data_IF_405273698557
#
_entry.id   IF_405273698557
#
_cell.length_a   1.000
_cell.length_b   1.000
_cell.length_c   1.000
_cell.angle_alpha   90.00
_cell.angle_beta   90.00
_cell.angle_gamma   90.00
#
_symmetry.space_group_name_H-M   'P 1'
#
loop_
_entity.id
_entity.type
_entity.pdbx_description
1 polymer ?
#
# COMPACT_ATOMS: atom_id res chain seq x y z
N UNK A 1 31.30 71.47 18.23
CA UNK A 1 31.76 69.42 18.25
C UNK A 1 30.58 69.05 18.25
N UNK A 2 29.47 68.60 16.73
CA UNK A 2 28.41 67.79 16.82
C UNK A 2 28.83 66.31 16.93
N UNK A 3 28.92 65.53 17.73
CA UNK A 3 28.58 63.94 17.20
C UNK A 3 27.13 63.72 16.61
N UNK A 4 27.45 63.03 15.44
CA UNK A 4 26.27 62.53 14.65
C UNK A 4 26.26 60.95 14.74
N UNK A 5 25.21 60.47 15.84
CA UNK A 5 24.78 58.80 15.84
C UNK A 5 24.36 58.44 14.02
N UNK A 6 25.35 57.42 13.96
CA UNK A 6 24.07 56.60 13.05
C UNK A 6 23.28 55.45 13.65
N UNK A 7 21.86 55.37 13.02
CA UNK A 7 21.35 54.07 13.78
C UNK A 7 21.35 53.30 12.39
N UNK A 8 22.10 52.64 12.64
CA UNK A 8 21.71 50.72 11.84
C UNK A 8 20.76 50.36 11.65
N UNK A 9 19.96 50.58 11.14
CA UNK A 9 18.54 49.57 10.61
C UNK A 9 19.06 48.20 10.11
N UNK A 10 18.52 46.98 11.39
CA UNK A 10 18.53 46.15 11.01
C UNK A 10 17.30 45.19 10.29
N UNK A 11 17.40 45.17 8.86
CA UNK A 11 16.64 44.45 8.09
C UNK A 11 16.29 43.07 8.66
N UNK A 12 15.32 42.93 9.28
CA UNK A 12 14.47 41.17 9.22
C UNK A 12 14.19 40.96 7.96
N UNK A 13 14.52 39.68 7.74
CA UNK A 13 14.33 38.88 6.59
C UNK A 13 13.23 37.90 7.19
N UNK A 14 12.24 38.04 6.75
CA UNK A 14 11.06 37.02 7.10
C UNK A 14 11.18 36.40 6.23
N UNK A 15 11.82 35.01 6.77
CA UNK A 15 11.13 33.28 5.90
C UNK A 15 9.58 33.01 5.74
N UNK A 16 9.47 33.49 5.03
CA UNK A 16 8.12 33.10 4.34
C UNK A 16 8.07 31.11 4.59
N UNK A 17 7.58 30.59 5.82
CA UNK A 17 7.65 29.32 5.96
C UNK A 17 6.57 29.14 4.70
N UNK A 18 7.08 27.96 3.63
CA UNK A 18 6.13 27.24 2.74
C UNK A 18 5.06 26.42 3.71
N UNK A 19 4.24 26.87 3.63
CA UNK A 19 3.35 26.05 4.70
C UNK A 19 2.98 24.86 3.18
N UNK A 20 3.61 23.41 3.55
CA UNK A 20 3.04 22.29 2.38
C UNK A 20 1.74 22.21 3.39
N UNK A 21 0.75 22.71 2.88
CA UNK A 21 -0.86 22.54 2.78
C UNK A 21 -1.03 20.84 2.85
N UNK A 22 -0.96 20.03 3.40
CA UNK A 22 -1.51 18.56 3.51
C UNK A 22 -2.35 18.50 3.06
N UNK A 23 -3.09 18.51 1.54
CA UNK A 23 -3.97 18.37 1.10
C UNK A 23 -5.00 17.27 1.86
N UNK A 24 -5.91 17.22 2.72
CA UNK A 24 -6.36 16.39 3.01
C UNK A 24 -6.79 15.32 2.39
N UNK A 25 -6.88 13.94 1.73
CA UNK A 25 -6.65 13.22 0.92
C UNK A 25 -8.53 12.61 0.88
N UNK A 26 -9.15 12.63 0.55
CA UNK A 26 -10.81 11.95 0.28
C UNK A 26 -10.30 10.97 0.89
N UNK A 27 -11.29 10.40 1.80
CA UNK A 27 -11.48 8.71 2.37
C UNK A 27 -12.86 8.83 2.04
N UNK A 28 -12.35 7.29 0.88
CA UNK A 28 -13.18 6.59 0.02
C UNK A 28 -13.89 5.36 1.39
N UNK A 29 -15.24 5.17 1.55
CA UNK A 29 -15.58 4.57 2.01
C UNK A 29 -15.43 2.69 1.23
N UNK A 30 -15.03 1.50 1.79
CA UNK A 30 -15.04 0.38 1.05
C UNK A 30 -16.23 -0.34 1.11
N UNK A 31 -16.63 -1.00 -0.05
CA UNK A 31 -17.98 -1.83 -0.19
C UNK A 31 -17.43 -2.77 1.30
N UNK A 32 -18.37 -3.30 2.03
CA UNK A 32 -18.18 -4.63 3.25
C UNK A 32 -17.61 -5.54 2.84
N UNK A 33 -16.60 -6.22 3.08
CA UNK A 33 -16.02 -7.75 3.16
C UNK A 33 -17.12 -8.85 3.20
N UNK A 34 -17.20 -9.46 2.21
CA UNK A 34 -18.08 -10.52 2.23
C UNK A 34 -16.95 -11.53 3.51
N UNK A 35 -17.52 -12.61 4.43
CA UNK A 35 -16.90 -13.60 5.17
C UNK A 35 -17.43 -14.91 4.68
N UNK A 36 -18.18 -15.02 3.58
CA UNK A 36 -18.34 -16.10 2.69
C UNK A 36 -18.17 -16.35 1.32
N UNK A 37 -17.54 -17.44 0.96
CA UNK A 37 -17.43 -17.34 -0.37
C UNK A 37 -17.51 -19.05 -1.28
N UNK A 38 -17.75 -19.26 -2.24
CA UNK A 38 -17.53 -19.84 -3.41
C UNK A 38 -16.85 -21.33 -3.06
N UNK A 39 -15.26 -20.58 -3.00
CA UNK A 39 -14.35 -21.67 -3.31
C UNK A 39 -13.69 -22.00 -1.94
N UNK A 40 -13.46 -23.23 -1.58
CA UNK A 40 -12.87 -23.42 -0.78
C UNK A 40 -11.42 -22.88 -0.40
N UNK A 41 -10.93 -22.84 0.81
CA UNK A 41 -9.36 -22.82 1.10
C UNK A 41 -8.94 -23.78 0.39
N UNK A 42 -9.25 -25.01 0.19
CA UNK A 42 -8.18 -26.05 -0.10
C UNK A 42 -7.87 -26.20 -1.93
N UNK A 43 -9.21 -25.58 -2.28
CA UNK A 43 -9.46 -25.15 -3.46
C UNK A 43 -8.47 -24.36 -4.38
N UNK A 44 -9.07 -23.36 -3.58
CA UNK A 44 -7.78 -22.06 -3.59
C UNK A 44 -6.28 -22.42 -3.49
N UNK A 45 -5.74 -22.94 -2.69
CA UNK A 45 -4.73 -23.83 -2.06
C UNK A 45 -4.08 -24.10 -3.37
N UNK A 46 -5.15 -25.36 -3.95
CA UNK A 46 -4.77 -26.21 -4.87
C UNK A 46 -4.42 -25.79 -6.64
N UNK A 47 -5.17 -24.74 -6.65
CA UNK A 47 -5.48 -24.09 -7.69
C UNK A 47 -4.40 -22.45 -8.15
N UNK A 48 -4.49 -22.20 -7.22
CA UNK A 48 -3.47 -20.85 -7.05
C UNK A 48 -2.21 -20.81 -7.77
N UNK A 49 -1.73 -19.83 -9.23
CA UNK A 49 -0.53 -19.65 -9.87
C UNK A 49 -0.21 -18.28 -9.59
N UNK A 50 1.21 -18.01 -10.15
CA UNK A 50 1.50 -16.92 -9.95
C UNK A 50 1.12 -15.99 -11.49
N UNK A 51 0.15 -15.54 -11.33
CA UNK A 51 0.07 -14.81 -12.80
C UNK A 51 0.58 -13.67 -13.46
N UNK A 52 1.13 -13.38 -14.55
CA UNK A 52 1.84 -11.92 -14.99
C UNK A 52 1.46 -11.63 -16.44
N UNK A 53 0.13 -11.95 -16.79
CA UNK A 53 -0.52 -11.42 -17.76
C UNK A 53 -1.74 -11.42 -17.35
N UNK A 54 -2.19 -9.93 -17.70
CA UNK A 54 -3.42 -9.51 -17.48
C UNK A 54 -4.19 -8.72 -18.15
N UNK A 55 -5.77 -9.07 -18.00
CA UNK A 55 -6.52 -8.97 -19.24
C UNK A 55 -6.58 -7.36 -18.72
N UNK A 56 -7.02 -6.29 -20.44
CA UNK A 56 -7.50 -5.05 -19.65
C UNK A 56 -8.54 -4.13 -19.20
N UNK A 57 -9.29 -5.25 -18.18
CA UNK A 57 -10.65 -4.94 -17.95
C UNK A 57 -10.29 -4.08 -16.26
N UNK A 58 -11.17 -3.58 -16.11
CA UNK A 58 -11.38 -2.65 -14.64
C UNK A 58 -11.79 -3.94 -13.78
N UNK A 59 -10.61 -3.68 -12.66
CA UNK A 59 -11.36 -4.46 -11.23
C UNK A 59 -12.71 -3.82 -10.63
N UNK A 60 -13.57 -4.16 -10.41
CA UNK A 60 -14.50 -3.55 -9.40
C UNK A 60 -14.18 -3.52 -8.09
N UNK A 61 -14.52 -2.18 -7.32
CA UNK A 61 -14.28 -1.90 -6.17
C UNK A 61 -14.36 -2.74 -4.94
N UNK A 62 -15.47 -3.76 -5.42
CA UNK A 62 -15.53 -4.25 -4.55
C UNK A 62 -14.34 -5.54 -4.48
N UNK A 63 -14.11 -6.31 -5.61
CA UNK A 63 -12.67 -7.28 -5.35
C UNK A 63 -11.69 -6.72 -4.59
N UNK A 64 -10.99 -5.32 -4.86
CA UNK A 64 -10.12 -4.68 -4.25
C UNK A 64 -10.39 -3.99 -2.61
N UNK A 65 -11.82 -3.74 -2.16
CA UNK A 65 -12.34 -4.23 -0.60
C UNK A 65 -11.77 -5.74 -0.18
N UNK A 66 -12.50 -6.62 -0.96
CA UNK A 66 -12.22 -7.78 -0.21
C UNK A 66 -10.48 -8.10 -0.59
N UNK A 67 -9.72 -7.84 -1.11
CA UNK A 67 -8.26 -7.70 -1.42
C UNK A 67 -7.39 -7.54 -0.26
N UNK A 68 -8.13 -6.13 -0.11
CA UNK A 68 -7.47 -5.04 0.63
C UNK A 68 -7.84 -5.81 2.44
N UNK A 69 -9.10 -6.17 2.45
CA UNK A 69 -9.75 -6.85 3.68
C UNK A 69 -8.56 -8.01 3.76
N UNK A 70 -8.99 -9.27 3.49
CA UNK A 70 -7.85 -10.57 2.88
C UNK A 70 -6.54 -10.15 3.99
N UNK A 71 -5.92 -8.88 3.21
CA UNK A 71 -4.47 -8.73 3.52
C UNK A 71 -4.43 -8.30 4.96
N UNK A 72 -5.03 -7.65 5.43
CA UNK A 72 -4.94 -6.80 7.00
C UNK A 72 -6.59 -6.18 7.50
N UNK A 73 -7.33 -6.54 6.89
CA UNK A 73 -8.21 -6.56 7.73
C UNK A 73 -9.04 -6.66 9.07
N UNK A 74 -9.60 -5.72 9.74
CA UNK A 74 -9.75 -6.24 11.15
C UNK A 74 -10.94 -7.18 10.92
N UNK A 75 -11.06 -8.06 11.81
CA UNK A 75 -11.61 -9.09 11.89
C UNK A 75 -12.48 -9.53 13.42
N UNK A 76 -12.09 -8.42 14.70
CA UNK A 76 -12.08 -8.80 16.12
C UNK A 76 -12.20 -7.74 17.03
N UNK A 77 -13.36 -7.15 17.59
CA UNK A 77 -13.42 -6.49 18.34
C UNK A 77 -11.95 -5.47 18.90
N UNK A 78 -11.33 -6.16 19.43
CA UNK A 78 -10.22 -6.25 20.11
C UNK A 78 -8.76 -5.57 19.04
N UNK A 79 -9.11 -5.34 17.40
CA UNK A 79 -8.25 -5.22 16.71
C UNK A 79 -7.75 -5.99 15.73
N UNK A 80 -7.63 -7.47 15.80
CA UNK A 80 -7.12 -8.65 15.40
C UNK A 80 -7.52 -8.34 13.80
N UNK A 81 -6.42 -8.85 13.34
CA UNK A 81 -6.57 -8.83 11.26
C UNK A 81 -6.49 -9.98 10.83
N UNK A 82 -6.67 -9.79 9.57
CA UNK A 82 -6.72 -11.69 8.76
C UNK A 82 -5.14 -12.27 8.79
N UNK A 83 -4.45 -11.50 9.09
CA UNK A 83 -3.05 -11.71 9.01
C UNK A 83 -2.62 -11.45 10.18
N UNK A 84 -1.66 -12.78 11.05
CA UNK A 84 -1.10 -12.79 12.33
C UNK A 84 0.00 -11.97 12.35
N UNK A 85 0.53 -11.14 13.10
CA UNK A 85 1.43 -10.12 13.87
C UNK A 85 2.14 -10.05 14.77
N UNK A 86 2.78 -10.30 15.19
CA UNK A 86 4.01 -10.49 16.08
C UNK A 86 3.82 -9.39 17.18
N UNK A 87 3.62 -10.32 18.59
CA UNK A 87 2.63 -9.43 19.28
C UNK A 87 1.50 -8.59 18.95
N UNK A 88 0.91 -8.68 17.81
CA UNK A 88 -0.20 -7.95 17.10
C UNK A 88 0.26 -6.47 17.32
N UNK A 89 1.77 -6.29 16.87
CA UNK A 89 2.18 -4.88 16.67
C UNK A 89 1.62 -4.21 15.39
N UNK A 90 1.70 -4.74 14.07
CA UNK A 90 1.14 -4.52 13.08
C UNK A 90 1.72 -3.84 11.95
N UNK A 91 3.00 -3.60 12.12
CA UNK A 91 3.81 -2.97 11.50
C UNK A 91 3.87 -2.53 10.01
N UNK A 92 2.97 -3.10 9.43
CA UNK A 92 2.59 -3.38 7.87
C UNK A 92 1.35 -2.29 7.73
N UNK A 93 1.76 -1.54 6.80
CA UNK A 93 1.34 -0.54 5.76
C UNK A 93 0.88 -0.95 4.88
N UNK A 94 -0.44 -0.61 4.36
CA UNK A 94 -1.42 -1.21 2.93
C UNK A 94 -1.50 -0.23 1.76
N UNK A 95 -0.52 0.07 0.96
CA UNK A 95 -1.06 0.54 -0.28
C UNK A 95 -1.63 0.11 -1.29
N UNK A 96 -2.57 0.62 -1.91
CA UNK A 96 -3.41 0.54 -3.65
C UNK A 96 -2.69 1.56 -4.48
N UNK A 97 -2.69 1.27 -5.28
CA UNK A 97 -2.20 1.66 -6.40
C UNK A 97 -2.96 1.19 -7.62
N UNK A 98 -4.28 2.30 -7.93
CA UNK A 98 -5.20 1.94 -8.31
C UNK A 98 -5.12 2.84 -10.22
N UNK A 99 -4.93 2.02 -10.84
CA UNK A 99 -4.80 2.47 -12.38
C UNK A 99 -5.81 2.48 -13.23
N UNK A 100 -6.83 1.30 -13.27
CA UNK A 100 -7.86 0.83 -13.86
C UNK A 100 -9.17 -0.04 -12.66
N UNK A 101 -9.20 0.68 -11.79
CA UNK A 101 -10.64 0.62 -10.50
C UNK A 101 -12.07 1.34 -10.71
N UNK A 102 -12.96 0.14 -10.81
CA UNK A 102 -13.97 1.12 -11.00
C UNK A 102 -14.49 1.93 -9.76
N UNK A 103 -14.75 3.02 -9.82
CA UNK A 103 -15.35 4.25 -8.93
C UNK A 103 -14.08 4.41 -8.23
N UNK A 104 -12.60 4.89 -8.90
CA UNK A 104 -11.61 5.22 -8.26
C UNK A 104 -10.97 5.80 -9.31
N UNK A 105 -10.47 7.14 -9.18
CA UNK A 105 -9.78 7.56 -10.05
C UNK A 105 -8.20 7.22 -10.04
N UNK A 106 -7.49 7.15 -11.23
CA UNK A 106 -6.01 6.87 -10.72
C UNK A 106 -5.24 7.60 -9.93
N UNK A 107 -4.42 6.83 -9.21
CA UNK A 107 -4.07 7.16 -7.85
C UNK A 107 -3.14 6.04 -6.96
N UNK A 108 -2.52 6.65 -5.89
CA UNK A 108 -1.66 5.97 -4.99
C UNK A 108 -2.76 6.43 -3.45
N UNK A 109 -3.40 4.78 -2.87
CA UNK A 109 -4.44 5.34 -1.74
C UNK A 109 -3.93 4.79 -0.52
N UNK A 110 -3.79 4.92 0.24
CA UNK A 110 -3.70 4.33 1.74
C UNK A 110 -4.60 3.81 2.13
N UNK A 111 -4.70 2.13 2.77
CA UNK A 111 -5.70 1.77 3.36
C UNK A 111 -5.39 2.05 4.74
N UNK A 112 -7.12 2.06 5.62
CA UNK A 112 -7.20 2.09 6.94
C UNK A 112 -7.95 1.06 7.31
N UNK A 113 -7.20 -0.06 7.91
CA UNK A 113 -7.89 -1.21 8.50
C UNK A 113 -8.96 -1.18 9.25
N UNK A 114 -9.04 -0.23 10.37
CA UNK A 114 -9.83 0.30 11.25
C UNK A 114 -11.43 0.80 10.80
N UNK A 115 -11.12 1.86 9.64
CA UNK A 115 -12.55 2.22 9.36
C UNK A 115 -12.84 0.90 7.65
N UNK A 116 -11.96 0.61 7.15
CA UNK A 116 -12.44 -0.36 6.00
C UNK A 116 -12.39 0.53 5.05
N UNK A 117 -11.35 1.37 4.41
CA UNK A 117 -11.08 2.79 3.97
C UNK A 117 -10.52 3.02 3.12
N UNK A 118 -10.58 3.71 2.28
CA UNK A 118 -8.68 3.70 1.46
C UNK A 118 -9.05 5.59 1.73
N UNK A 119 -7.77 6.28 1.66
CA UNK A 119 -7.50 7.49 1.57
C UNK A 119 -6.55 7.57 0.29
N UNK A 120 -6.83 8.60 -0.01
CA UNK A 120 -5.90 9.33 -1.87
C UNK A 120 -5.01 9.97 -0.74
N UNK A 121 -3.57 9.76 -1.62
CA UNK A 121 -2.41 9.96 -1.19
C UNK A 121 -1.95 10.73 -2.39
N UNK A 122 -2.29 10.27 -3.36
CA UNK A 122 -1.62 11.17 -4.84
C UNK A 122 -2.68 10.94 -5.92
N UNK A 123 -2.67 11.88 -6.76
CA UNK A 123 -3.63 11.49 -8.26
C UNK A 123 -2.74 11.23 -9.13
N UNK A 124 -2.87 10.62 -10.41
CA UNK A 124 -2.51 10.04 -11.56
C UNK A 124 -2.16 8.95 -11.42
N UNK A 125 -1.73 8.59 -12.61
CA UNK A 125 -1.37 6.82 -12.83
C UNK A 125 -0.25 6.55 -12.54
N UNK A 126 0.28 5.99 -11.45
CA UNK A 126 1.41 5.82 -10.58
C UNK A 126 2.32 4.47 -11.52
N UNK A 127 1.67 3.84 -11.94
CA UNK A 127 1.74 2.45 -12.66
C UNK A 127 3.22 2.63 -12.96
N UNK A 128 3.49 3.37 -14.34
CA UNK A 128 4.82 3.34 -15.26
C UNK A 128 5.56 3.48 -14.32
N UNK A 129 5.63 4.62 -13.17
CA UNK A 129 6.85 4.61 -12.33
C UNK A 129 7.35 3.40 -11.43
N UNK A 130 5.91 2.79 -10.80
CA UNK A 130 6.18 1.53 -10.05
C UNK A 130 6.94 0.67 -11.10
N UNK A 131 6.25 0.38 -12.06
CA UNK A 131 6.68 -0.53 -13.23
C UNK A 131 8.57 -0.33 -13.13
N UNK A 132 9.19 0.81 -13.88
CA UNK A 132 10.38 1.55 -13.64
C UNK A 132 11.43 0.93 -12.27
N UNK A 133 10.62 1.45 -11.13
CA UNK A 133 11.04 1.04 -9.75
C UNK A 133 11.04 -0.57 -9.75
N UNK A 134 10.31 -1.55 -10.13
CA UNK A 134 10.00 -2.52 -10.45
C UNK A 134 11.37 -3.52 -11.11
N UNK A 135 12.23 -2.57 -11.97
CA UNK A 135 13.45 -3.40 -12.64
C UNK A 135 12.49 -3.31 -13.97
N UNK A 136 11.75 -2.38 -14.67
CA UNK A 136 11.06 -2.21 -15.97
C UNK A 136 10.40 -3.62 -16.09
N UNK A 137 9.85 -4.13 -15.17
CA UNK A 137 8.71 -5.65 -15.20
C UNK A 137 7.53 -5.03 -16.30
N UNK A 138 7.09 -5.10 -17.45
CA UNK A 138 6.45 -4.03 -18.47
C UNK A 138 4.74 -4.82 -17.28
N UNK A 139 4.62 -5.88 -17.51
CA UNK A 139 3.28 -6.66 -17.12
C UNK A 139 2.77 -5.94 -15.23
N UNK A 140 3.70 -5.48 -14.64
CA UNK A 140 3.86 -4.63 -13.67
C UNK A 140 2.47 -3.29 -13.34
N UNK A 141 3.41 -2.77 -14.58
CA UNK A 141 2.20 -1.66 -15.04
C UNK A 141 0.87 -1.94 -16.03
N UNK A 142 0.93 -3.27 -16.50
CA UNK A 142 -0.72 -3.96 -17.17
C UNK A 142 -1.77 -4.10 -16.04
N UNK A 143 -1.14 -4.50 -14.66
CA UNK A 143 -2.22 -4.81 -14.28
C UNK A 143 -3.21 -3.78 -13.54
N UNK A 144 -4.38 -3.49 -13.38
CA UNK A 144 -5.74 -2.91 -12.89
C UNK A 144 -5.08 -2.03 -11.68
N UNK A 145 -4.44 -3.05 -11.07
CA UNK A 145 -4.14 -2.57 -9.63
C UNK A 145 -2.94 -3.16 -9.43
N UNK A 146 -2.47 -2.13 -7.65
CA UNK A 146 -1.43 -3.16 -7.57
C UNK A 146 -1.20 -3.11 -6.03
N UNK A 147 -1.69 -4.00 -5.39
CA UNK A 147 -1.59 -3.55 -3.57
C UNK A 147 0.20 -4.18 -3.01
N UNK A 148 0.00 -2.93 -2.61
CA UNK A 148 1.91 -3.01 -1.88
C UNK A 148 1.65 -2.95 -0.55
N UNK A 149 2.61 -4.15 0.28
CA UNK A 149 2.84 -4.29 1.46
C UNK A 149 3.89 -3.47 1.55
N UNK A 150 4.10 -2.58 2.21
CA UNK A 150 4.84 -1.42 2.96
C UNK A 150 5.34 -1.91 4.72
N UNK A 151 6.14 -1.53 5.59
CA UNK A 151 6.09 -1.25 6.72
C UNK A 151 6.69 -0.13 7.49
N UNK A 152 6.14 -0.03 8.82
CA UNK A 152 7.00 0.68 9.73
C UNK A 152 7.74 -0.46 10.67
N UNK A 153 8.66 -0.95 10.33
CA UNK A 153 9.54 -2.04 10.92
C UNK A 153 9.52 -1.52 12.29
N UNK A 154 10.12 -0.18 12.93
CA UNK A 154 10.63 -0.28 14.39
C UNK A 154 9.27 -0.53 15.42
N UNK A 155 7.79 -0.55 14.65
CA UNK A 155 6.69 -1.07 15.93
C UNK A 155 7.14 -2.13 16.46
N UNK A 156 7.79 -3.14 15.29
CA UNK A 156 8.12 -5.10 16.00
C UNK A 156 9.59 -4.60 16.40
N UNK A 157 10.41 -3.92 16.15
CA UNK A 157 11.88 -3.90 16.11
C UNK A 157 12.24 -2.82 18.12
N UNK A 158 11.18 -2.42 18.12
CA UNK A 158 11.05 -2.16 19.39
C UNK A 158 10.43 -2.85 20.64
N UNK A 159 10.26 -3.94 20.45
CA UNK A 159 9.89 -4.91 20.81
C UNK A 159 10.71 -6.24 21.02
N UNK A 160 11.06 -6.32 20.21
CA UNK A 160 11.84 -7.77 19.77
C UNK A 160 13.41 -7.35 19.05
N UNK A 161 13.79 -6.37 19.13
CA UNK A 161 15.32 -6.25 18.92
C UNK A 161 15.32 -6.35 17.18
N UNK A 162 16.68 -6.56 16.96
CA UNK A 162 16.88 -7.25 15.47
C UNK A 162 15.87 -8.35 15.18
N UNK A 163 15.66 -9.24 15.86
CA UNK A 163 14.61 -10.07 15.48
C UNK A 163 13.45 -9.77 14.76
N UNK A 164 13.23 -8.17 15.25
CA UNK A 164 11.48 -7.59 14.79
C UNK A 164 11.91 -7.68 13.24
N UNK A 165 12.65 -7.65 12.77
CA UNK A 165 12.94 -7.19 11.16
C UNK A 165 12.39 -8.60 10.12
N UNK A 166 13.06 -9.41 11.08
CA UNK A 166 12.35 -11.36 10.23
C UNK A 166 10.98 -11.33 10.65
N UNK A 167 10.47 -11.02 11.63
CA UNK A 167 8.58 -11.35 11.97
C UNK A 167 8.12 -10.32 11.16
N UNK A 168 8.43 -8.90 10.91
CA UNK A 168 7.96 -7.66 9.82
C UNK A 168 8.08 -8.86 8.18
N UNK A 169 9.47 -9.53 7.59
CA UNK A 169 9.46 -10.10 7.18
C UNK A 169 8.37 -11.70 6.84
N UNK A 170 8.17 -12.42 7.61
CA UNK A 170 7.02 -12.85 8.10
C UNK A 170 5.75 -12.74 8.00
N UNK A 171 5.24 -11.74 8.57
CA UNK A 171 3.76 -10.70 8.26
C UNK A 171 3.72 -10.77 6.75
N UNK A 172 4.62 -10.05 5.65
CA UNK A 172 4.51 -9.50 4.97
C UNK A 172 4.24 -11.18 3.67
N UNK A 173 5.21 -12.14 4.07
CA UNK A 173 4.42 -13.57 3.41
C UNK A 173 2.67 -13.88 3.88
N UNK A 174 2.21 -13.97 5.09
CA UNK A 174 0.97 -14.05 5.82
C UNK A 174 0.22 -13.35 4.65
N UNK A 175 0.09 -11.95 4.72
CA UNK A 175 -0.58 -10.93 4.00
C UNK A 175 -0.54 -11.17 2.47
N UNK A 176 0.75 -11.47 1.75
CA UNK A 176 0.76 -11.86 0.25
C UNK A 176 -0.02 -13.45 0.62
N UNK A 177 0.37 -13.99 1.13
CA UNK A 177 -0.42 -15.65 1.22
C UNK A 177 -1.90 -15.04 0.74
N UNK A 178 -2.98 -14.38 1.94
CA UNK A 178 -4.11 -14.37 2.02
C UNK A 178 -4.39 -12.83 0.99
N UNK A 179 -3.82 -12.48 0.36
CA UNK A 179 -4.34 -12.11 -1.14
C UNK A 179 -4.04 -13.07 -2.34
N UNK A 180 -2.96 -13.87 -2.06
CA UNK A 180 -3.06 -14.61 -3.40
C UNK A 180 -4.28 -15.79 -3.06
N UNK A 181 -4.28 -16.54 -1.98
CA UNK A 181 -6.02 -17.28 -2.05
C UNK A 181 -7.07 -16.31 -2.41
N UNK A 182 -7.34 -15.17 -1.95
CA UNK A 182 -8.50 -14.50 -1.76
C UNK A 182 -8.53 -13.72 -3.57
N UNK A 183 -7.68 -13.44 -4.07
CA UNK A 183 -7.33 -13.37 -5.62
C UNK A 183 -7.91 -14.20 -6.53
N UNK A 184 -7.49 -15.67 -6.32
CA UNK A 184 -7.93 -17.16 -6.70
C UNK A 184 -9.39 -17.33 -6.44
N UNK A 185 -9.83 -16.70 -5.60
CA UNK A 185 -11.61 -17.07 -4.93
C UNK A 185 -12.26 -16.33 -5.56
N UNK A 186 -11.58 -15.10 -6.22
CA UNK A 186 -12.24 -14.05 -7.14
C UNK A 186 -11.90 -14.14 -8.47
N UNK A 187 -11.55 -15.42 -8.81
CA UNK A 187 -11.40 -15.51 -10.32
C UNK A 187 -10.48 -14.78 -10.76
N UNK A 188 -9.39 -14.11 -10.09
CA UNK A 188 -8.73 -13.20 -10.64
C UNK A 188 -6.90 -13.56 -10.23
N UNK A 189 -5.47 -13.03 -10.76
CA UNK A 189 -4.52 -13.80 -10.72
C UNK A 189 -3.68 -12.16 -10.42
N UNK A 190 -2.25 -12.54 -9.29
CA UNK A 190 -1.10 -12.06 -8.69
C UNK A 190 -0.31 -12.31 -8.82
N UNK A 191 0.56 -11.98 -8.62
CA UNK A 191 1.90 -12.51 -8.18
C UNK A 191 2.42 -11.66 -7.36
N UNK A 192 3.54 -11.77 -6.11
CA UNK A 192 4.39 -11.24 -4.94
C UNK A 192 5.66 -10.75 -5.61
N UNK A 193 5.80 -9.56 -6.20
CA UNK A 193 6.99 -9.24 -6.48
C UNK A 193 7.89 -8.16 -5.55
N UNK A 194 9.12 -9.14 -5.69
CA UNK A 194 10.23 -8.26 -4.51
C UNK A 194 11.53 -8.15 -4.94
N UNK A 195 11.40 -8.27 -6.25
CA UNK A 195 12.78 -7.45 -6.77
C UNK A 195 12.18 -6.29 -6.99
N UNK A 196 12.80 -4.88 -7.14
CA UNK A 196 12.89 -3.74 -7.01
C UNK A 196 13.48 -2.33 -6.32
N UNK A 197 13.67 -1.59 -7.19
CA UNK A 197 14.83 -0.63 -5.92
C UNK A 197 13.70 0.05 -5.26
N UNK A 198 14.13 0.01 -4.13
CA UNK A 198 13.44 0.55 -2.99
C UNK A 198 13.15 1.80 -2.52
N UNK A 199 14.14 2.92 -2.79
CA UNK A 199 13.78 4.28 -2.88
C UNK A 199 13.57 4.26 -3.79
N UNK A 200 13.68 3.99 -5.05
CA UNK A 200 12.93 4.81 -6.33
C UNK A 200 11.15 4.21 -6.41
N UNK A 201 10.77 2.85 -5.64
CA UNK A 201 9.51 2.23 -5.77
C UNK A 201 9.08 3.57 -4.02
N UNK A 202 9.43 4.18 -3.49
CA UNK A 202 9.35 4.74 -2.15
C UNK A 202 8.62 6.33 -2.89
N UNK A 203 10.04 6.49 -3.41
CA UNK A 203 9.41 8.05 -4.33
C UNK A 203 8.50 7.97 -5.26
N UNK A 204 8.12 6.64 -5.90
CA UNK A 204 6.77 6.25 -7.05
C UNK A 204 5.89 6.30 -6.19
N UNK A 205 5.34 5.88 -4.52
CA UNK A 205 4.14 5.78 -4.06
C UNK A 205 4.41 7.41 -3.39
N UNK A 206 4.94 7.60 -3.08
CA UNK A 206 5.09 8.92 -2.05
C UNK A 206 5.38 8.52 -0.85
N UNK A 207 6.06 7.21 -0.15
CA UNK A 207 6.10 6.96 0.84
C UNK A 207 6.56 7.80 1.67
N UNK A 208 6.04 7.97 2.92
CA UNK A 208 7.08 8.31 4.94
C UNK A 208 8.03 8.15 4.68
N UNK A 209 9.16 8.80 5.40
CA UNK A 209 10.58 8.20 4.85
C UNK A 209 10.74 6.84 6.14
N UNK A 210 10.09 6.63 6.88
CA UNK A 210 9.92 5.51 7.84
C UNK A 210 8.92 4.60 7.09
N UNK A 211 8.81 4.62 6.43
CA UNK A 211 7.78 3.88 5.82
C UNK A 211 8.58 3.47 4.59
N UNK A 212 8.90 1.74 4.62
CA UNK A 212 9.33 1.06 3.58
C UNK A 212 9.02 -0.01 2.60
N UNK A 213 8.72 -0.14 1.08
CA UNK A 213 8.10 -0.81 0.49
C UNK A 213 8.80 -2.50 0.66
N UNK A 214 7.49 -3.62 0.59
CA UNK A 214 8.48 -4.86 0.84
C UNK A 214 7.84 -5.79 0.09
N UNK A 215 6.93 -5.57 -0.60
CA UNK A 215 6.39 -6.48 -1.41
C UNK A 215 4.89 -6.06 -2.82
N UNK A 216 5.26 -5.89 -4.02
CA UNK A 216 4.21 -5.41 -5.18
C UNK A 216 3.48 -6.88 -5.37
N UNK A 217 2.11 -6.77 -5.03
CA UNK A 217 1.53 -7.25 -6.00
C UNK A 217 0.53 -6.59 -6.93
N UNK A 218 0.51 -6.93 -7.99
CA UNK A 218 0.29 -6.68 -9.03
C UNK A 218 -1.39 -7.43 -9.32
N UNK A 219 -2.50 -7.20 -9.88
CA UNK A 219 -3.63 -7.94 -9.42
C UNK A 219 -4.51 -8.03 -11.50
N UNK A 220 -5.04 -8.53 -11.25
CA UNK A 220 -6.09 -8.28 -12.85
C UNK A 220 -6.33 -9.82 -13.16
N UNK A 221 -7.49 -9.78 -13.67
CA UNK A 221 -8.13 -10.88 -14.38
C UNK A 221 -6.71 -11.98 -15.59
N UNK A 222 -6.83 -12.77 -15.25
CA UNK A 222 -5.69 -13.64 -15.99
C UNK A 222 -5.96 -14.08 -17.42
N UNK A 223 -4.94 -13.52 -18.12
CA UNK A 223 -5.32 -13.38 -19.84
C UNK A 223 -5.15 -14.90 -20.39
#
# INVERSE_FOLDING_TARGET
MLLRTRVLATAAVWLAGVDVARSGGEDIALPRPSHAGEVSVERALAVRRSVRAFAPEPLPLAAVSQLVWAAQGVTDPAGLRTAPSAGALYPLELHLVAGAVSGLRPGVYRYDPGRHQLRLESEGDPRPRVAAAALAQDWVAEAPAIVVLSSVAERTVRKYGERGTRYVHMEVGHAAQNVYLQATALGLGTTMVGAFRDEELARALGLAGDVKPLALLPIGKPR
#
